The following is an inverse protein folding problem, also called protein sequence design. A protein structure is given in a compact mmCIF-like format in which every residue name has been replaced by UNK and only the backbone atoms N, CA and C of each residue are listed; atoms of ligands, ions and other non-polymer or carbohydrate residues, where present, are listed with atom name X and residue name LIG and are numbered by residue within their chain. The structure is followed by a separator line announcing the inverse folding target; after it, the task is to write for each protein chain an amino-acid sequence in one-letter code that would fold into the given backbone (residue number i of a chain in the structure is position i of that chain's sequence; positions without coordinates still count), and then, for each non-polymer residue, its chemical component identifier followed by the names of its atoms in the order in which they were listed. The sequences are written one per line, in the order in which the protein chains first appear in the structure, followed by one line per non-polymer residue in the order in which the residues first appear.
data_IF_550084699421
#
_entry.id   IF_550084699421
#
_cell.length_a   1.000
_cell.length_b   1.000
_cell.length_c   1.000
_cell.angle_alpha   90.00
_cell.angle_beta   90.00
_cell.angle_gamma   90.00
#
_symmetry.space_group_name_H-M   'P 1'
#
loop_
_entity.id
_entity.type
_entity.pdbx_description
1 polymer ?
#
# COMPACT_ATOMS: atom_id res chain seq x y z
N UNK A 1 -6.85 16.43 -7.27
CA UNK A 1 -6.11 15.24 -6.61
C UNK A 1 -5.54 15.86 -5.57
N UNK A 2 -5.46 15.28 -3.96
CA UNK A 2 -5.02 15.23 -2.91
C UNK A 2 -3.24 13.67 -3.38
N UNK A 3 -1.97 14.74 -3.11
CA UNK A 3 -0.53 14.19 -3.78
C UNK A 3 -0.28 12.99 -2.92
N UNK A 4 -1.84 12.45 -2.19
CA UNK A 4 -1.41 10.88 -1.28
C UNK A 4 -2.24 9.89 -2.58
N UNK A 5 -2.99 10.26 -3.76
CA UNK A 5 -3.99 9.57 -4.09
C UNK A 5 -3.75 9.71 -5.22
N UNK A 6 -3.29 8.94 -6.26
CA UNK A 6 -3.79 8.77 -8.36
C UNK A 6 -5.54 8.87 -8.74
N UNK A 7 -5.70 9.50 -9.74
CA UNK A 7 -7.32 9.22 -10.19
C UNK A 7 -8.08 8.27 -10.19
N UNK A 8 -7.24 7.02 -10.78
CA UNK A 8 -7.78 5.55 -10.27
C UNK A 8 -7.32 4.67 -8.57
N UNK A 9 -7.34 5.73 -7.90
CA UNK A 9 -7.47 5.52 -6.65
C UNK A 9 -5.91 4.63 -5.55
N UNK A 10 -4.75 4.70 -6.41
CA UNK A 10 -3.49 4.10 -6.12
C UNK A 10 -2.84 5.34 -5.12
N UNK A 11 -2.74 4.02 -3.60
CA UNK A 11 -1.86 5.10 -2.84
C UNK A 11 -0.60 5.14 -3.17
N UNK A 12 -0.17 6.80 -2.68
CA UNK A 12 1.26 7.05 -2.45
C UNK A 12 2.46 6.57 -1.29
N UNK A 13 2.81 5.13 -1.70
CA UNK A 13 4.09 4.51 -0.48
C UNK A 13 5.05 5.47 0.02
N UNK A 14 5.80 5.92 -1.02
CA UNK A 14 7.15 6.54 -1.03
C UNK A 14 6.94 7.29 -2.35
N UNK A 15 8.29 8.65 -2.01
CA UNK A 15 8.91 9.66 -2.88
C UNK A 15 10.41 9.52 -2.09
N UNK A 16 11.01 9.17 -3.27
CA UNK A 16 12.33 9.44 -3.62
C UNK A 16 12.71 10.83 -3.93
N UNK A 17 13.41 11.57 -3.05
CA UNK A 17 14.41 13.14 -4.03
C UNK A 17 15.32 13.07 -4.06
N UNK A 18 16.19 12.87 -4.82
CA UNK A 18 17.73 13.42 -5.08
C UNK A 18 17.75 15.11 -4.34
N UNK A 19 18.79 15.16 -4.47
CA UNK A 19 19.49 16.64 -4.11
C UNK A 19 20.52 16.92 -4.14
N UNK A 20 21.45 17.74 -5.12
CA UNK A 20 22.42 18.11 -5.71
C UNK A 20 22.82 19.70 -5.63
N UNK A 21 23.66 20.05 -4.19
CA UNK A 21 23.34 22.06 -4.22
C UNK A 21 22.18 22.72 -3.82
N UNK A 22 21.37 21.68 -3.06
CA UNK A 22 20.10 22.41 -3.05
C UNK A 22 18.59 22.26 -3.99
N UNK A 23 19.80 21.69 -5.53
CA UNK A 23 18.60 21.98 -6.78
C UNK A 23 18.25 20.13 -6.26
N UNK A 24 16.88 19.84 -7.06
CA UNK A 24 15.90 18.74 -7.44
C UNK A 24 17.19 17.97 -8.41
N UNK A 25 17.60 17.12 -8.62
CA UNK A 25 17.96 16.44 -9.54
C UNK A 25 17.55 14.91 -10.34
N UNK A 26 16.74 14.42 -9.10
CA UNK A 26 16.03 12.97 -9.34
C UNK A 26 14.65 13.27 -8.17
N UNK A 27 13.49 12.66 -8.87
CA UNK A 27 12.68 12.39 -8.18
C UNK A 27 11.59 11.26 -8.65
N UNK A 28 11.34 10.21 -7.90
CA UNK A 28 10.24 9.26 -7.97
C UNK A 28 9.50 9.12 -7.11
N UNK A 29 8.25 8.94 -7.78
CA UNK A 29 6.66 8.73 -6.61
C UNK A 29 6.47 7.46 -6.99
N UNK A 30 6.19 6.37 -5.89
CA UNK A 30 5.78 5.04 -5.91
C UNK A 30 4.30 4.89 -5.56
N UNK A 31 3.55 4.47 -6.07
CA UNK A 31 1.89 4.18 -6.00
C UNK A 31 2.08 2.80 -6.01
N UNK A 32 1.04 2.12 -4.64
CA UNK A 32 0.97 1.24 -4.83
C UNK A 32 -0.65 0.92 -4.57
N UNK A 33 -1.28 -0.24 -4.98
CA UNK A 33 -2.97 -0.75 -4.18
C UNK A 33 -3.11 -1.03 -2.73
N UNK A 34 -3.13 -0.08 -2.11
CA UNK A 34 -3.58 -1.12 -0.68
C UNK A 34 -5.14 -1.37 -0.33
N UNK A 35 -5.62 -2.37 -0.39
CA UNK A 35 -6.86 -3.14 -0.25
C UNK A 35 -7.18 -3.63 1.11
N UNK A 36 -7.83 -2.43 2.02
CA UNK A 36 -8.29 -2.59 3.51
C UNK A 36 -9.64 -3.78 3.38
N UNK A 37 -9.77 -4.34 3.84
CA UNK A 37 -10.52 -5.25 3.81
C UNK A 37 -11.05 -5.67 6.00
N UNK A 38 -12.41 -5.51 6.20
CA UNK A 38 -12.94 -5.19 7.24
C UNK A 38 -13.67 -6.69 7.85
N UNK A 39 -13.42 -7.44 8.79
CA UNK A 39 -13.90 -8.46 9.16
C UNK A 39 -13.65 -8.65 10.85
N UNK A 40 -15.17 -9.25 11.03
CA UNK A 40 -15.49 -9.35 12.26
C UNK A 40 -14.91 -10.63 13.28
N UNK A 41 -14.19 -11.65 12.63
CA UNK A 41 -13.90 -12.72 13.59
C UNK A 41 -11.92 -12.99 13.25
N UNK A 42 -11.32 -13.47 13.81
CA UNK A 42 -9.90 -14.46 13.22
C UNK A 42 -9.95 -14.89 12.85
N UNK A 43 -11.12 -16.00 12.29
CA UNK A 43 -11.32 -16.93 11.22
C UNK A 43 -10.93 -15.96 9.63
N UNK A 44 -11.85 -14.91 9.77
CA UNK A 44 -12.23 -14.27 8.54
C UNK A 44 -10.71 -14.04 8.18
N UNK A 45 -10.09 -13.27 9.05
CA UNK A 45 -8.98 -12.82 8.93
C UNK A 45 -7.66 -14.72 8.19
N UNK A 46 -7.89 -15.31 8.49
CA UNK A 46 -7.16 -16.09 8.39
C UNK A 46 -7.27 -17.22 6.85
N UNK A 47 -9.00 -16.90 6.63
CA UNK A 47 -9.22 -17.19 5.50
C UNK A 47 -9.03 -16.21 4.08
N UNK A 48 -8.90 -14.98 4.73
CA UNK A 48 -8.15 -14.30 4.06
C UNK A 48 -6.59 -14.43 3.55
N UNK A 49 -6.02 -14.64 4.60
CA UNK A 49 -4.34 -14.85 4.84
C UNK A 49 -4.18 -15.96 3.71
N UNK A 50 -5.20 -16.84 3.75
CA UNK A 50 -5.26 -18.25 2.96
C UNK A 50 -5.43 -18.13 1.34
N UNK A 51 -6.41 -17.09 1.01
CA UNK A 51 -6.80 -16.57 -0.14
C UNK A 51 -6.23 -15.84 -1.18
N UNK A 52 -4.96 -15.08 -0.47
CA UNK A 52 -4.42 -13.93 -0.55
C UNK A 52 -2.61 -14.53 -1.19
N UNK A 53 -2.55 -16.01 -0.52
CA UNK A 53 -0.97 -16.70 -1.16
C UNK A 53 -1.55 -17.63 -2.33
N UNK A 54 -2.66 -17.70 -3.32
CA UNK A 54 -3.29 -17.89 -4.85
C UNK A 54 -2.59 -16.77 -5.46
N UNK A 55 -2.28 -15.52 -5.30
CA UNK A 55 -2.21 -14.66 -5.87
C UNK A 55 -0.71 -14.03 -5.48
N UNK A 56 0.15 -14.38 -6.77
CA UNK A 56 1.64 -13.56 -6.17
C UNK A 56 1.96 -11.99 -5.87
N UNK A 57 0.99 -11.43 -6.94
CA UNK A 57 0.98 -10.29 -6.98
C UNK A 57 0.36 -9.03 -5.78
N UNK A 58 0.35 -10.06 -4.51
CA UNK A 58 -0.26 -9.83 -2.98
C UNK A 58 1.03 -10.09 -2.61
N UNK A 59 2.11 -8.87 -2.25
CA UNK A 59 2.86 -8.92 -1.41
C UNK A 59 3.18 -9.58 -0.22
N UNK A 60 1.88 -8.92 0.76
CA UNK A 60 1.77 -8.81 2.38
C UNK A 60 0.80 -8.73 2.51
N UNK A 61 0.19 -8.97 3.49
CA UNK A 61 -1.16 -9.27 4.32
C UNK A 61 -1.25 -8.59 5.85
N UNK A 62 -1.13 -7.03 5.72
CA UNK A 62 -0.90 -6.90 7.43
C UNK A 62 -2.33 -7.12 8.19
N UNK A 63 -2.58 -7.24 9.77
CA UNK A 63 -3.70 -7.43 10.44
C UNK A 63 -3.44 -6.39 11.54
N UNK A 64 -4.39 -5.86 11.63
CA UNK A 64 -4.61 -4.85 12.50
C UNK A 64 -6.07 -5.00 13.65
N UNK A 65 -5.75 -5.56 15.00
CA UNK A 65 -6.85 -5.31 15.46
C UNK A 65 -7.12 -4.00 15.97
N UNK A 66 -8.38 -3.30 15.61
CA UNK A 66 -9.16 -2.58 16.16
C UNK A 66 -9.57 -2.30 17.67
N UNK A 67 -8.42 -1.46 18.31
CA UNK A 67 -9.07 -1.13 19.81
C UNK A 67 -10.38 -0.44 19.81
#
# INVERSE_FOLDING_TARGET
MTNYLTEEGYIKWFTLILRKDGEVIFASEHYGDETCVFVSSEEQVADIQEWAKGYPIIWRVDVFAGE
#
